data_IF_310060047331
#
_entry.id   IF_310060047331
#
_cell.length_a   1.000
_cell.length_b   1.000
_cell.length_c   1.000
_cell.angle_alpha   90.00
_cell.angle_beta   90.00
_cell.angle_gamma   90.00
#
_symmetry.space_group_name_H-M   'P 1'
#
loop_
_entity.id
_entity.type
_entity.pdbx_description
1 polymer ?
#
# COMPACT_ATOMS: atom_id res chain seq x y z
N UNK A 1 11.50 -9.78 -1.83
CA UNK A 1 10.30 -10.11 -1.04
C UNK A 1 10.53 -9.08 0.71
N UNK A 2 12.57 -9.27 0.93
CA UNK A 2 12.27 -8.10 2.15
C UNK A 2 12.26 -7.16 1.81
N UNK A 3 12.19 -6.21 0.87
CA UNK A 3 11.71 -5.20 0.74
C UNK A 3 10.06 -5.47 1.19
N UNK A 4 9.17 -6.05 0.96
CA UNK A 4 7.98 -5.79 1.22
C UNK A 4 7.90 -6.13 2.88
N UNK A 5 8.39 -6.58 3.57
CA UNK A 5 8.48 -7.20 5.12
C UNK A 5 8.55 -5.71 5.72
N UNK A 6 9.33 -4.50 5.39
CA UNK A 6 9.17 -3.17 5.58
C UNK A 6 8.39 -2.33 5.19
N UNK A 7 6.88 -2.61 4.47
CA UNK A 7 6.69 -1.97 4.02
C UNK A 7 5.37 -1.95 5.02
N UNK A 8 4.56 -0.34 5.28
CA UNK A 8 3.62 -0.04 6.61
C UNK A 8 3.39 1.27 6.66
N UNK A 9 5.11 1.30 6.53
CA UNK A 9 5.10 3.19 7.29
C UNK A 9 4.69 4.20 6.78
N UNK A 10 4.29 3.95 5.27
CA UNK A 10 3.32 4.73 5.00
C UNK A 10 2.03 5.29 5.42
N UNK A 11 1.56 4.12 6.37
CA UNK A 11 -0.13 4.53 6.66
C UNK A 11 0.30 5.41 7.96
N UNK A 12 1.49 5.55 8.45
CA UNK A 12 0.91 6.85 9.42
C UNK A 12 1.55 8.01 8.90
N UNK A 13 1.80 8.25 7.79
CA UNK A 13 1.64 9.21 7.00
C UNK A 13 0.42 9.89 6.14
N UNK A 14 -0.02 8.88 6.12
CA UNK A 14 -2.11 8.71 5.79
C UNK A 14 -2.62 9.75 6.58
N UNK A 15 -2.21 9.17 8.01
CA UNK A 15 -2.88 9.32 9.36
C UNK A 15 -2.27 10.42 9.76
N UNK A 16 -1.56 11.30 8.95
CA UNK A 16 -0.97 12.66 9.32
C UNK A 16 -2.10 13.90 10.44
N UNK A 17 -3.01 13.64 9.56
CA UNK A 17 -3.88 14.86 9.84
C UNK A 17 -4.63 14.90 11.03
N UNK A 18 -4.52 13.06 11.45
CA UNK A 18 -5.57 13.09 13.09
C UNK A 18 -4.19 13.20 14.14
N UNK A 19 -3.03 12.95 14.06
CA UNK A 19 -1.93 12.89 14.68
C UNK A 19 -1.23 14.57 15.34
N UNK A 20 -1.53 14.90 16.80
CA UNK A 20 -0.98 15.86 17.54
C UNK A 20 0.28 16.32 16.91
N UNK A 21 0.18 17.32 16.55
CA UNK A 21 1.59 17.71 16.59
C UNK A 21 2.37 16.77 14.93
N UNK A 22 2.14 16.86 14.19
CA UNK A 22 2.86 15.76 13.13
C UNK A 22 4.14 16.17 12.86
N UNK A 23 4.68 17.18 12.99
CA UNK A 23 5.89 17.86 12.62
C UNK A 23 6.85 16.67 13.73
N UNK A 24 6.60 16.54 14.60
CA UNK A 24 7.62 16.27 15.70
C UNK A 24 7.35 14.79 16.11
N UNK A 25 5.89 14.20 15.79
CA UNK A 25 5.04 12.97 16.08
C UNK A 25 5.76 11.82 15.02
N UNK A 26 5.60 12.44 13.69
CA UNK A 26 5.70 11.12 12.88
C UNK A 26 7.29 10.60 12.64
N UNK A 27 8.20 11.78 12.52
CA UNK A 27 9.53 11.01 12.63
C UNK A 27 9.47 10.29 13.27
N UNK A 28 9.45 10.33 15.11
CA UNK A 28 9.88 9.73 16.06
C UNK A 28 9.01 8.48 15.79
N UNK A 29 7.93 8.59 16.28
CA UNK A 29 7.40 6.99 15.26
C UNK A 29 7.73 6.36 14.57
N UNK A 30 7.62 7.13 12.88
CA UNK A 30 8.42 6.27 11.99
C UNK A 30 9.73 5.54 12.54
N UNK A 31 10.81 6.78 13.17
CA UNK A 31 12.35 5.62 13.34
C UNK A 31 12.44 4.74 14.58
N UNK A 32 11.48 5.58 15.66
CA UNK A 32 11.66 4.20 16.54
C UNK A 32 10.85 2.90 16.27
N UNK A 33 9.77 3.32 15.50
CA UNK A 33 8.76 1.85 14.73
C UNK A 33 9.76 1.20 13.71
N UNK A 34 10.01 1.70 13.17
CA UNK A 34 11.60 0.84 12.55
C UNK A 34 12.31 0.40 13.34
N UNK A 35 12.92 1.05 14.17
CA UNK A 35 13.90 0.14 15.59
C UNK A 35 13.39 -1.05 16.17
N UNK A 36 12.44 -0.30 16.86
CA UNK A 36 11.85 -1.54 17.38
C UNK A 36 11.13 -2.86 16.51
N UNK A 37 10.74 -2.68 15.19
CA UNK A 37 11.06 -3.79 13.66
C UNK A 37 12.07 -4.50 13.82
N UNK A 38 12.90 -3.81 13.80
CA UNK A 38 13.89 -4.74 13.69
C UNK A 38 14.32 -5.12 14.56
N UNK A 39 14.84 -4.86 16.14
CA UNK A 39 15.03 -5.64 16.97
C UNK A 39 14.53 -7.04 17.22
N UNK A 40 13.06 -6.61 17.15
CA UNK A 40 12.13 -8.05 16.86
C UNK A 40 12.48 -9.12 15.83
N UNK A 41 12.72 -8.29 14.61
CA UNK A 41 13.42 -9.24 13.32
C UNK A 41 14.30 -10.10 13.77
N UNK A 42 14.88 -9.30 14.34
CA UNK A 42 16.68 -9.85 14.32
C UNK A 42 16.58 -11.22 15.42
N UNK A 43 15.74 -10.28 16.58
CA UNK A 43 15.42 -11.85 17.63
C UNK A 43 14.54 -12.96 16.95
N UNK A 44 13.77 -12.85 16.22
CA UNK A 44 12.77 -13.73 16.03
C UNK A 44 13.89 -14.61 14.86
N UNK A 45 14.41 -14.20 13.90
CA UNK A 45 15.52 -15.08 12.67
C UNK A 45 16.73 -15.03 14.08
N UNK A 46 17.01 -14.72 14.67
CA UNK A 46 18.57 -15.25 15.37
C UNK A 46 17.38 -16.86 16.07
N UNK A 47 16.53 -16.60 16.95
CA UNK A 47 16.01 -17.64 17.43
C UNK A 47 15.73 -18.99 16.72
N UNK A 48 14.91 -18.74 15.69
CA UNK A 48 14.36 -19.19 14.36
C UNK A 48 15.89 -20.14 13.89
N UNK A 49 16.62 -19.68 13.66
CA UNK A 49 17.82 -20.22 13.18
C UNK A 49 18.54 -20.88 14.13
N UNK A 50 18.10 -20.50 15.39
CA UNK A 50 19.26 -21.51 16.20
C UNK A 50 18.40 -22.56 16.59
N UNK A 51 16.94 -22.62 16.29
CA UNK A 51 16.29 -23.72 16.38
C UNK A 51 16.39 -24.95 15.27
N UNK A 52 16.47 -24.18 14.04
CA UNK A 52 15.99 -24.97 13.12
C UNK A 52 17.35 -25.97 12.36
N UNK A 53 18.39 -24.71 12.24
CA UNK A 53 19.65 -24.40 11.69
C UNK A 53 19.38 -23.83 10.31
N UNK A 54 20.23 -23.34 9.24
CA UNK A 54 20.28 -22.83 8.04
C UNK A 54 19.43 -23.32 6.98
N UNK A 55 19.87 -24.61 7.28
CA UNK A 55 18.93 -25.31 5.78
C UNK A 55 17.75 -25.42 5.71
N UNK A 56 17.08 -25.54 6.87
CA UNK A 56 15.49 -26.19 7.11
C UNK A 56 14.84 -24.13 6.85
N UNK A 57 15.60 -23.53 7.42
CA UNK A 57 14.59 -21.84 7.64
C UNK A 57 14.79 -21.98 6.01
N UNK A 58 15.82 -21.90 5.31
CA UNK A 58 15.88 -21.43 3.30
C UNK A 58 14.94 -22.55 3.32
N UNK A 59 14.33 -23.95 3.67
CA UNK A 59 13.88 -24.51 2.56
C UNK A 59 12.06 -24.93 2.98
N UNK A 60 12.10 -24.27 3.99
CA UNK A 60 10.53 -24.70 4.69
C UNK A 60 9.56 -23.26 4.37
N UNK A 61 8.04 -23.11 4.42
CA UNK A 61 7.49 -22.20 3.75
C UNK A 61 6.89 -21.06 5.19
N UNK A 62 6.88 -22.41 6.41
CA UNK A 62 6.43 -21.88 7.37
C UNK A 62 7.65 -21.85 8.57
N UNK A 63 8.72 -21.21 8.14
CA UNK A 63 9.93 -21.70 9.28
C UNK A 63 9.61 -21.38 10.78
N UNK A 64 8.85 -19.88 11.17
CA UNK A 64 8.41 -19.78 12.52
C UNK A 64 7.73 -20.76 12.80
N UNK A 65 6.51 -21.55 12.83
CA UNK A 65 5.64 -22.21 13.17
C UNK A 65 6.36 -23.73 13.68
N UNK A 66 7.43 -24.11 12.70
CA UNK A 66 8.42 -24.98 12.78
C UNK A 66 9.03 -24.97 13.93
N UNK A 67 10.15 -24.26 13.63
CA UNK A 67 10.58 -23.83 15.13
C UNK A 67 9.76 -23.70 16.35
N UNK A 68 9.08 -22.87 16.73
CA UNK A 68 7.91 -22.86 17.63
C UNK A 68 7.55 -24.41 18.01
N UNK A 69 7.17 -25.08 17.02
CA UNK A 69 6.77 -26.59 17.17
C UNK A 69 7.90 -27.87 17.84
N UNK A 70 9.10 -27.49 17.24
CA UNK A 70 10.21 -28.30 17.83
C UNK A 70 10.61 -27.78 19.56
N UNK A 71 10.76 -26.64 19.61
CA UNK A 71 11.61 -25.70 20.79
C UNK A 71 10.26 -25.60 21.76
N UNK A 72 9.06 -25.65 21.47
CA UNK A 72 8.04 -25.57 22.54
C UNK A 72 6.91 -26.79 22.60
N UNK A 73 6.82 -27.88 21.45
CA UNK A 73 6.12 -28.70 21.24
C UNK A 73 4.52 -28.27 20.45
N UNK A 74 3.45 -29.07 20.37
CA UNK A 74 2.28 -28.26 19.82
C UNK A 74 1.57 -26.93 20.29
N UNK A 75 1.60 -26.85 21.62
CA UNK A 75 1.18 -25.26 22.27
C UNK A 75 1.92 -24.45 21.63
N UNK A 76 3.56 -24.24 21.12
CA UNK A 76 4.24 -23.42 20.52
C UNK A 76 3.94 -23.23 19.12
N UNK A 77 3.63 -24.24 18.36
CA UNK A 77 2.89 -24.17 16.79
C UNK A 77 1.66 -23.63 17.09
N UNK A 78 0.26 -23.75 17.84
CA UNK A 78 -0.49 -23.87 17.74
C UNK A 78 -0.77 -21.89 18.58
N UNK A 79 0.36 -21.19 19.06
CA UNK A 79 0.24 -19.70 19.63
C UNK A 79 0.47 -19.12 17.88
N UNK A 80 1.45 -19.15 17.34
CA UNK A 80 2.45 -19.18 16.64
C UNK A 80 1.07 -18.88 15.23
N UNK A 81 0.71 -19.66 15.15
CA UNK A 81 -0.93 -20.04 14.19
C UNK A 81 -1.62 -19.61 14.48
N UNK A 82 -2.37 -18.97 16.00
CA UNK A 82 -3.42 -18.08 16.02
C UNK A 82 -2.94 -16.32 16.11
N UNK A 83 -1.40 -15.92 16.45
CA UNK A 83 -0.97 -15.02 16.08
C UNK A 83 -0.99 -14.38 14.79
N UNK A 84 -0.30 -15.59 13.62
CA UNK A 84 -0.21 -15.14 12.43
C UNK A 84 -1.63 -14.91 11.86
N UNK A 85 -2.57 -15.43 12.32
CA UNK A 85 -4.28 -15.60 11.57
C UNK A 85 -4.67 -13.91 12.35
N UNK A 86 -4.81 -13.91 13.84
CA UNK A 86 -5.03 -12.54 14.25
C UNK A 86 -4.30 -10.89 13.25
N UNK A 87 -3.22 -11.26 13.04
CA UNK A 87 -2.35 -10.40 12.76
C UNK A 87 -2.69 -9.97 10.80
N UNK A 88 -2.94 -11.29 10.31
CA UNK A 88 -3.42 -11.00 9.12
C UNK A 88 -4.22 -10.66 8.76
N UNK A 89 -5.61 -11.09 9.94
CA UNK A 89 -6.91 -10.45 9.37
C UNK A 89 -6.88 -9.52 9.71
N UNK A 90 -5.97 -8.68 10.73
CA UNK A 90 -5.86 -7.10 11.14
C UNK A 90 -5.56 -6.49 10.18
N UNK A 91 -4.57 -6.53 9.41
CA UNK A 91 -4.07 -5.75 8.83
C UNK A 91 -4.94 -6.11 7.05
N UNK A 92 -5.40 -7.15 6.64
CA UNK A 92 -6.40 -7.09 5.59
C UNK A 92 -7.18 -6.33 5.85
N UNK A 93 -8.14 -6.05 7.07
CA UNK A 93 -8.94 -5.09 7.00
C UNK A 93 -9.01 -3.48 7.23
N UNK A 94 -7.54 -3.46 7.85
CA UNK A 94 -7.14 -1.76 7.26
C UNK A 94 -6.92 -1.54 6.24
N UNK A 95 -6.29 -2.80 5.57
CA UNK A 95 -6.27 -2.46 3.48
C UNK A 95 -6.99 -2.13 3.17
N UNK A 96 -8.28 -2.79 3.31
CA UNK A 96 -9.63 -3.18 3.04
C UNK A 96 -10.47 -2.05 3.08
N UNK A 97 -10.48 -1.09 4.67
CA UNK A 97 -10.88 -0.13 4.87
C UNK A 97 -9.83 1.34 4.20
N UNK A 98 -8.72 1.03 4.09
CA UNK A 98 -7.83 2.46 3.54
C UNK A 98 -8.26 2.64 1.82
N UNK A 99 -8.50 1.19 1.05
CA UNK A 99 -8.55 0.85 -0.43
C UNK A 99 -9.73 1.56 -1.07
N UNK A 100 -11.26 1.05 0.18
CA UNK A 100 -12.29 1.78 -0.13
C UNK A 100 -12.22 3.19 0.21
N UNK A 101 -11.82 3.86 1.12
CA UNK A 101 -11.58 5.21 1.70
C UNK A 101 -11.44 6.17 -0.24
N UNK A 102 -10.60 5.16 -0.32
CA UNK A 102 -9.45 5.54 -2.18
C UNK A 102 -10.78 6.01 -2.71
N UNK A 103 -11.29 4.74 -3.01
CA UNK A 103 -12.05 4.27 -4.21
C UNK A 103 -13.12 5.25 -3.96
N UNK A 104 -13.78 5.08 -2.64
CA UNK A 104 -15.00 6.65 -2.52
C UNK A 104 -14.32 7.86 -3.14
N UNK A 105 -13.55 8.69 -2.43
CA UNK A 105 -12.68 10.08 -2.90
C UNK A 105 -12.91 10.32 -4.62
N UNK A 106 -11.92 9.24 -4.88
CA UNK A 106 -12.02 8.77 -6.22
C UNK A 106 -13.62 9.01 -7.01
N UNK A 107 -14.21 8.14 -6.95
CA UNK A 107 -15.66 8.24 -7.19
C UNK A 107 -16.36 9.63 -7.08
N UNK A 108 -16.36 10.29 -5.84
CA UNK A 108 -16.47 11.61 -5.37
C UNK A 108 -15.95 13.05 -7.06
N UNK A 109 -14.86 12.31 -6.90
CA UNK A 109 -13.96 13.03 -8.22
C UNK A 109 -14.32 12.78 -10.11
N UNK A 110 -15.49 11.71 -9.89
CA UNK A 110 -15.53 11.19 -11.05
C UNK A 110 -14.56 10.60 -11.89
N UNK A 111 -13.16 10.31 -11.22
CA UNK A 111 -12.15 9.44 -11.75
C UNK A 111 -12.67 8.14 -11.79
N UNK A 112 -13.80 7.35 -11.36
CA UNK A 112 -13.78 6.20 -11.32
C UNK A 112 -15.48 6.36 -11.65
N UNK A 113 -16.08 5.49 -11.89
CA UNK A 113 -17.73 5.16 -12.45
C UNK A 113 -18.37 5.41 -11.27
N UNK A 114 -19.50 6.64 -11.05
CA UNK A 114 -19.90 7.24 -9.88
C UNK A 114 -20.80 6.28 -9.10
N UNK A 115 -21.14 4.85 -9.31
CA UNK A 115 -21.53 3.80 -8.63
C UNK A 115 -20.54 3.25 -7.28
N UNK A 116 -19.31 3.51 -7.66
CA UNK A 116 -18.62 3.07 -6.52
C UNK A 116 -18.30 4.05 -5.44
N UNK A 117 -18.66 5.31 -6.00
CA UNK A 117 -18.75 6.57 -5.28
C UNK A 117 -20.18 6.51 -3.97
N UNK A 118 -20.74 5.94 -4.40
CA UNK A 118 -22.30 5.67 -3.44
C UNK A 118 -22.12 5.61 -2.07
N UNK A 119 -22.33 6.09 -1.41
CA UNK A 119 -22.46 5.79 -0.04
C UNK A 119 -23.54 4.53 0.70
N UNK A 120 -23.81 3.88 1.04
CA UNK A 120 -24.75 2.99 1.76
C UNK A 120 -25.45 4.44 2.81
N UNK A 121 -26.87 4.33 2.54
CA UNK A 121 -27.37 4.95 3.46
C UNK A 121 -27.32 4.80 4.98
N UNK A 122 -27.41 3.68 5.37
CA UNK A 122 -27.26 3.09 6.83
C UNK A 122 -26.09 2.66 7.34
N UNK A 123 -25.36 2.10 6.68
CA UNK A 123 -24.04 1.55 7.22
C UNK A 123 -23.16 3.37 7.16
N UNK A 124 -22.95 4.49 5.73
CA UNK A 124 -22.06 4.93 5.45
C UNK A 124 -21.19 4.69 5.10
N UNK A 125 -20.76 3.26 4.64
CA UNK A 125 -19.42 2.26 4.37
C UNK A 125 -20.01 2.41 2.55
N UNK A 126 -18.74 3.19 1.63
CA UNK A 126 -19.24 2.62 0.33
C UNK A 126 -19.26 1.05 -0.10
N UNK A 127 -20.20 0.27 0.11
CA UNK A 127 -20.52 -0.67 -0.60
C UNK A 127 -19.87 -1.43 -1.72
N UNK A 128 -20.36 -0.76 -2.45
CA UNK A 128 -20.11 -1.02 -3.91
C UNK A 128 -18.56 -1.47 -3.86
N UNK A 129 -17.74 -0.32 -3.55
CA UNK A 129 -16.30 -0.28 -3.69
C UNK A 129 -15.84 -1.49 -2.35
N UNK A 130 -16.22 -1.99 -1.76
CA UNK A 130 -15.66 -3.39 -0.60
C UNK A 130 -16.13 -4.23 -1.57
N UNK A 131 -17.25 -4.58 -2.08
CA UNK A 131 -17.52 -5.40 -2.60
C UNK A 131 -16.48 -6.09 -4.11
N UNK A 132 -16.10 -4.92 -4.76
CA UNK A 132 -15.52 -4.96 -6.01
C UNK A 132 -14.15 -4.85 -5.73
N UNK A 133 -13.52 -4.17 -4.81
CA UNK A 133 -12.12 -4.47 -4.16
C UNK A 133 -12.02 -6.15 -3.73
N UNK A 134 -12.89 -6.29 -2.84
CA UNK A 134 -12.99 -8.39 -2.59
C UNK A 134 -13.09 -9.11 -3.45
N UNK A 135 -13.83 -8.77 -4.17
CA UNK A 135 -13.74 -9.86 -5.49
C UNK A 135 -12.76 -9.67 -6.31
N UNK A 136 -11.89 -8.51 -6.85
CA UNK A 136 -10.86 -8.89 -7.51
C UNK A 136 -10.02 -9.13 -7.00
N UNK A 137 -9.59 -9.20 -4.89
CA UNK A 137 -9.29 -9.76 -4.17
C UNK A 137 -9.40 -11.28 -4.07
N UNK A 138 -10.34 -11.36 -4.24
CA UNK A 138 -10.52 -12.88 -4.70
C UNK A 138 -10.44 -13.95 -5.09
N UNK A 139 -10.25 -13.07 -6.83
CA UNK A 139 -9.97 -13.52 -7.75
C UNK A 139 -8.40 -13.90 -7.89
N UNK A 140 -7.50 -12.98 -7.69
CA UNK A 140 -6.33 -12.98 -7.67
C UNK A 140 -5.77 -13.73 -6.49
N UNK A 141 -6.44 -14.13 -5.70
CA UNK A 141 -6.03 -15.20 -4.48
C UNK A 141 -5.92 -16.29 -5.02
N UNK A 142 -6.96 -16.39 -6.09
CA UNK A 142 -7.36 -17.86 -6.85
C UNK A 142 -6.81 -18.12 -7.66
N UNK A 143 -5.84 -16.77 -8.36
CA UNK A 143 -5.58 -17.28 -10.12
C UNK A 143 -4.14 -17.09 -9.72
N UNK A 144 -3.15 -16.64 -8.41
CA UNK A 144 -2.06 -16.19 -8.66
C UNK A 144 -0.92 -16.79 -7.38
N UNK A 145 -0.08 -17.44 -7.50
CA UNK A 145 1.15 -17.43 -6.21
C UNK A 145 1.43 -16.03 -5.50
N UNK A 146 1.19 -16.29 -3.86
CA UNK A 146 1.54 -15.21 -3.41
C UNK A 146 2.59 -14.21 -3.59
N UNK A 147 3.80 -15.46 -3.86
CA UNK A 147 5.41 -14.87 -4.10
C UNK A 147 5.44 -14.12 -5.54
N UNK A 148 4.61 -14.44 -6.33
CA UNK A 148 4.29 -13.79 -7.63
C UNK A 148 3.44 -12.30 -7.32
N UNK A 149 2.43 -12.17 -6.76
CA UNK A 149 1.81 -11.50 -6.05
C UNK A 149 2.64 -10.38 -4.89
N UNK A 150 3.15 -10.26 -4.77
CA UNK A 150 4.44 -9.53 -3.97
C UNK A 150 5.47 -9.21 -4.41
N UNK A 151 5.64 -9.84 -5.48
CA UNK A 151 7.01 -9.07 -6.33
C UNK A 151 6.31 -8.06 -7.48
N UNK A 152 5.05 -8.08 -7.81
CA UNK A 152 4.63 -7.04 -8.37
C UNK A 152 3.42 -6.34 -7.57
N UNK A 153 3.08 -6.41 -6.45
CA UNK A 153 2.73 -5.48 -5.90
C UNK A 153 4.06 -4.50 -5.27
N UNK A 154 5.07 -5.11 -4.95
CA UNK A 154 6.22 -4.48 -4.75
C UNK A 154 7.02 -3.00 -5.70
N UNK A 155 6.43 -3.88 -7.32
CA UNK A 155 6.82 -2.69 -7.99
C UNK A 155 6.05 -1.50 -8.07
N UNK A 156 4.38 -1.45 -7.62
CA UNK A 156 3.10 -0.65 -7.41
C UNK A 156 3.76 -0.01 -6.61
N UNK A 157 4.23 0.04 -5.09
CA UNK A 157 4.94 0.59 -3.76
C UNK A 157 5.79 1.24 -4.42
N UNK A 158 7.09 0.85 -4.67
CA UNK A 158 8.49 1.37 -5.36
C UNK A 158 7.79 3.30 -6.47
N UNK A 159 7.00 2.51 -7.03
CA UNK A 159 6.09 3.79 -8.48
C UNK A 159 5.68 4.65 -7.40
N UNK A 160 4.82 4.56 -6.96
CA UNK A 160 4.07 5.12 -6.03
C UNK A 160 5.28 5.63 -4.99
N UNK A 161 6.04 5.36 -4.06
CA UNK A 161 7.06 6.40 -3.31
C UNK A 161 8.32 6.97 -4.08
N UNK A 162 8.53 6.76 -5.89
CA UNK A 162 8.99 7.48 -6.76
C UNK A 162 8.62 8.63 -6.81
N UNK A 163 6.83 8.88 -7.37
CA UNK A 163 5.78 9.29 -7.40
C UNK A 163 6.42 10.82 -5.87
N UNK A 164 5.98 9.71 -5.04
CA UNK A 164 5.98 10.83 -3.54
C UNK A 164 6.83 11.60 -3.43
N UNK A 165 7.79 10.48 -3.75
CA UNK A 165 9.90 11.49 -3.55
C UNK A 165 9.89 12.72 -4.71
N UNK A 166 9.61 12.12 -5.82
CA UNK A 166 9.17 13.39 -6.90
C UNK A 166 8.38 14.94 -6.38
N UNK A 167 7.52 14.24 -6.05
CA UNK A 167 6.55 15.66 -5.52
C UNK A 167 7.06 16.11 -4.65
N UNK A 168 7.42 15.42 -3.59
CA UNK A 168 8.36 16.27 -2.53
C UNK A 168 9.33 17.49 -2.68
N UNK A 169 10.65 16.94 -3.96
CA UNK A 169 11.16 17.66 -4.16
C UNK A 169 10.49 19.04 -5.13
N UNK A 170 9.37 18.87 -5.41
CA UNK A 170 8.27 20.04 -6.02
C UNK A 170 8.26 21.51 -5.07
N UNK A 171 7.98 20.45 -3.83
CA UNK A 171 7.68 21.46 -2.16
C UNK A 171 8.41 22.81 -2.47
N UNK A 172 7.75 23.96 -1.88
CA UNK A 172 8.38 24.88 -1.62
C UNK A 172 9.47 24.95 -0.27
N UNK A 173 10.29 25.06 -0.06
CA UNK A 173 11.28 25.79 1.28
C UNK A 173 10.99 25.37 2.38
N UNK A 174 9.56 26.15 2.67
CA UNK A 174 8.95 26.63 3.87
C UNK A 174 8.10 25.30 4.37
N UNK A 175 7.68 24.19 3.39
CA UNK A 175 6.90 23.57 3.39
C UNK A 175 7.59 22.25 4.00
N UNK A 176 8.86 21.93 3.41
CA UNK A 176 9.77 21.01 3.55
C UNK A 176 9.94 20.77 4.99
N UNK A 177 9.53 19.49 5.69
CA UNK A 177 9.67 18.79 6.75
C UNK A 177 11.50 18.18 7.06
N UNK A 178 11.78 17.56 6.04
CA UNK A 178 13.09 17.16 5.22
C UNK A 178 14.04 17.82 4.45
N UNK A 179 15.41 17.98 4.39
CA UNK A 179 16.42 18.29 3.47
C UNK A 179 16.10 16.94 2.45
N UNK A 180 15.98 18.29 1.10
CA UNK A 180 16.00 17.53 -0.28
C UNK A 180 16.81 16.46 -0.23
N UNK A 181 18.12 16.51 0.25
CA UNK A 181 19.23 14.82 0.56
C UNK A 181 18.29 13.94 0.47
N UNK A 182 17.46 13.69 1.49
CA UNK A 182 16.62 12.37 1.77
C UNK A 182 15.80 11.90 0.92
N UNK A 183 15.41 12.61 0.28
CA UNK A 183 14.09 12.29 -1.19
C UNK A 183 15.03 12.21 -2.70
N UNK A 184 15.85 12.76 -2.74
CA UNK A 184 16.94 12.07 -3.70
C UNK A 184 17.53 10.59 -3.60
N UNK A 185 18.25 10.59 -1.81
CA UNK A 185 18.49 9.20 -1.33
C UNK A 185 17.12 8.04 -1.81
N UNK A 186 15.89 8.64 -1.36
CA UNK A 186 14.81 7.30 -1.12
C UNK A 186 14.67 7.63 -3.21
N UNK A 187 14.76 8.08 -3.73
CA UNK A 187 14.73 8.25 -5.23
C UNK A 187 15.83 7.07 -6.30
N UNK A 188 17.36 7.42 -5.80
CA UNK A 188 17.96 6.32 -5.99
C UNK A 188 17.83 5.07 -5.05
N UNK A 189 17.48 4.94 -4.27
CA UNK A 189 16.93 3.56 -3.68
C UNK A 189 16.24 2.61 -4.12
N UNK A 190 14.63 3.47 -5.06
CA UNK A 190 13.64 3.00 -5.21
C UNK A 190 13.67 2.55 -6.70
N UNK A 191 14.98 3.34 -7.14
CA UNK A 191 15.63 3.07 -8.59
C UNK A 191 16.33 1.61 -8.65
N UNK A 192 17.43 1.70 -8.13
CA UNK A 192 18.18 0.66 -7.49
C UNK A 192 17.11 -1.10 -7.32
N UNK A 193 16.78 -0.63 -6.17
CA UNK A 193 15.33 -1.90 -6.15
C UNK A 193 14.75 -2.10 -6.89
N UNK A 194 14.33 -1.49 -7.72
CA UNK A 194 13.44 -1.76 -9.41
C UNK A 194 14.55 -2.48 -9.87
N UNK A 195 15.44 -1.92 -10.41
CA UNK A 195 16.64 -2.48 -11.09
C UNK A 195 17.04 -4.07 -10.31
N UNK A 196 17.01 -4.23 -8.75
CA UNK A 196 17.27 -5.49 -8.60
C UNK A 196 15.79 -6.58 -8.26
N UNK A 197 14.86 -6.08 -8.39
CA UNK A 197 13.62 -6.54 -9.20
C UNK A 197 13.58 -7.72 -10.25
N UNK A 198 13.38 -8.96 -10.05
CA UNK A 198 13.49 -10.01 -11.55
C UNK A 198 12.73 -9.62 -12.09
N UNK A 199 12.95 -9.34 -13.60
CA UNK A 199 12.43 -8.73 -14.82
C UNK A 199 11.72 -9.00 -15.28
N UNK A 200 10.57 -10.31 -14.90
CA UNK A 200 9.69 -10.33 -15.20
C UNK A 200 8.63 -9.75 -14.51
N UNK A 201 8.81 -9.53 -13.19
CA UNK A 201 7.39 -8.82 -12.38
C UNK A 201 8.35 -7.24 -12.76
N UNK A 202 9.26 -6.72 -13.12
CA UNK A 202 9.40 -5.61 -13.81
C UNK A 202 8.43 -5.13 -14.59
N UNK A 203 8.41 -5.75 -16.25
CA UNK A 203 7.88 -6.01 -16.84
C UNK A 203 6.31 -6.18 -16.62
N UNK A 204 5.36 -7.27 -15.76
CA UNK A 204 4.36 -6.86 -15.38
C UNK A 204 3.69 -5.93 -14.97
N UNK A 205 4.31 -5.45 -13.91
CA UNK A 205 4.51 -4.24 -13.04
C UNK A 205 4.07 -3.02 -14.14
N UNK A 206 5.17 -2.91 -15.08
CA UNK A 206 4.99 -1.47 -16.12
C UNK A 206 3.66 -1.74 -16.94
N UNK A 207 3.55 -2.82 -17.36
CA UNK A 207 2.57 -3.27 -18.26
C UNK A 207 1.23 -2.89 -17.53
N UNK A 208 1.16 -3.56 -16.34
CA UNK A 208 -0.26 -3.03 -15.42
C UNK A 208 -0.55 -1.58 -15.51
N UNK A 209 1.02 -0.94 -15.37
CA UNK A 209 0.76 0.90 -14.49
C UNK A 209 0.05 1.23 -16.21
N UNK A 210 0.99 0.71 -17.63
CA UNK A 210 0.79 1.13 -18.78
C UNK A 210 -0.58 1.01 -18.85
N UNK A 211 -1.27 -0.06 -18.79
CA UNK A 211 -3.14 -0.49 -19.09
C UNK A 211 -3.28 0.41 -18.48
N UNK A 212 -3.33 0.32 -16.70
CA UNK A 212 -4.22 1.20 -16.05
C UNK A 212 -4.31 2.97 -16.47
N UNK A 213 -3.14 3.58 -16.70
CA UNK A 213 -2.76 4.50 -17.06
C UNK A 213 -3.39 5.07 -18.62
N UNK A 214 -3.33 4.26 -19.42
CA UNK A 214 -3.98 3.56 -20.68
C UNK A 214 -5.33 4.07 -20.69
N UNK A 215 -6.11 3.55 -19.32
CA UNK A 215 -7.51 3.28 -19.39
C UNK A 215 -7.93 4.75 -18.70
N UNK A 216 -7.31 5.24 -17.58
CA UNK A 216 -7.15 6.42 -17.28
C UNK A 216 -7.32 7.38 -18.27
N UNK A 217 -6.39 7.46 -18.88
CA UNK A 217 -6.15 8.84 -20.37
C UNK A 217 -7.32 8.60 -21.16
N UNK A 218 -7.85 7.27 -21.65
CA UNK A 218 -9.31 6.63 -21.83
C UNK A 218 -10.42 7.52 -21.97
N UNK A 219 -10.26 7.58 -20.53
CA UNK A 219 -11.71 7.41 -19.25
C UNK A 219 -11.63 9.09 -19.44
N UNK A 220 -10.80 9.85 -19.35
CA UNK A 220 -10.59 11.27 -19.19
C UNK A 220 -10.70 11.99 -20.52
N UNK A 221 -10.23 11.46 -21.84
CA UNK A 221 -10.95 11.70 -23.12
C UNK A 221 -11.88 11.61 -23.34
N UNK A 222 -12.47 9.96 -23.29
CA UNK A 222 -14.32 10.04 -23.43
C UNK A 222 -15.50 10.45 -22.38
N UNK A 223 -15.09 10.53 -21.28
CA UNK A 223 -15.92 11.64 -20.19
C UNK A 223 -15.43 12.94 -20.60
N UNK A 224 -14.68 13.27 -20.85
CA UNK A 224 -14.70 15.36 -21.16
C UNK A 224 -15.41 15.88 -22.50
N UNK A 225 -15.98 14.62 -23.36
CA UNK A 225 -16.97 14.62 -24.32
C UNK A 225 -18.44 14.97 -23.81
N UNK A 226 -18.37 14.71 -22.53
CA UNK A 226 -19.74 14.86 -21.93
C UNK A 226 -19.77 15.68 -21.13
N UNK A 227 -18.69 17.19 -21.13
CA UNK A 227 -18.53 17.91 -20.33
C UNK A 227 -18.45 19.41 -21.15
N UNK A 228 -18.25 19.46 -22.01
CA UNK A 228 -18.86 20.50 -23.71
C UNK A 228 -20.00 20.57 -23.79
N UNK A 229 -21.06 19.81 -23.24
CA UNK A 229 -22.21 19.58 -23.32
C UNK A 229 -22.93 19.96 -22.19
N UNK A 230 -22.32 20.32 -21.27
CA UNK A 230 -23.40 20.88 -20.16
C UNK A 230 -22.78 22.57 -19.56
N UNK A 231 -21.69 23.23 -20.01
CA UNK A 231 -21.22 24.23 -19.58
C UNK A 231 -21.76 25.53 -20.21
N UNK A 232 -22.65 25.12 -21.33
CA UNK A 232 -23.27 25.68 -22.41
C UNK A 232 -24.85 26.10 -22.18
N UNK A 233 -25.22 25.54 -21.16
CA UNK A 233 -26.53 26.35 -20.53
C UNK A 233 -27.01 26.41 -19.04
N UNK A 234 -26.78 27.40 -18.50
CA UNK A 234 -27.03 27.74 -17.15
C UNK A 234 -26.13 28.38 -16.21
N UNK A 235 -25.88 29.47 -16.25
CA UNK A 235 -25.36 30.19 -15.10
C UNK A 235 -24.67 31.49 -15.58
N UNK A 236 -25.77 32.56 -15.53
CA UNK A 236 -25.47 33.89 -16.06
C UNK A 236 -24.58 34.25 -14.87
N UNK A 237 -23.43 35.18 -15.09
CA UNK A 237 -23.03 35.96 -13.71
C UNK A 237 -24.31 36.75 -13.73
N UNK A 238 -24.39 36.98 -12.16
CA UNK A 238 -25.32 38.13 -11.39
C UNK A 238 -24.29 39.51 -11.23
N UNK A 239 -24.17 40.08 -12.23
CA UNK A 239 -23.67 41.62 -12.32
C UNK A 239 -24.48 41.95 -11.20
N UNK A 240 -23.59 43.23 -10.91
CA UNK A 240 -24.45 44.32 -10.07
C UNK A 240 -24.86 44.25 -8.12
N UNK A 241 -24.43 45.29 -7.41
CA UNK A 241 -24.11 46.37 -7.25
C UNK A 241 -23.42 46.41 -6.02
#
# INVERSE_FOLDING_TARGET
MFFWTWDGFMRTAIMAGEIKNPRRTIPIAIIGGIGVAAVVFLAVAATTLGVLGPESMGRDDVPLFRAATQAVGTWGGLIILAAAWTASLSELVGDLLTASRVAYTMGEANELPGWLGSIHPKFRIPRNAVLTIGLIVLVLALSFDLRKLLAVASIFTLTWYIITHFSALQLRKEQRLTTPLFSWLGLIGCLLLVASLPTWATLSGIVVLATLAGFRLLWFRYGVRKFAGRVGHGGGIPKEA
#
